data_IF_838023589411
#
_entry.id   IF_838023589411
#
_cell.length_a   1.000
_cell.length_b   1.000
_cell.length_c   1.000
_cell.angle_alpha   90.00
_cell.angle_beta   90.00
_cell.angle_gamma   90.00
#
_symmetry.space_group_name_H-M   'P 1'
#
loop_
_entity.id
_entity.type
_entity.pdbx_description
1 polymer ?
#
# COMPACT_ATOMS: atom_id res chain seq x y z
N UNK A 1 12.31 14.35 -15.81
CA UNK A 1 11.74 13.08 -15.52
C UNK A 1 10.38 14.02 -15.32
N UNK A 2 9.24 13.30 -15.86
CA UNK A 2 7.73 13.27 -15.58
C UNK A 2 7.65 13.13 -13.82
N UNK A 3 6.75 14.14 -13.32
CA UNK A 3 6.05 13.76 -12.05
C UNK A 3 5.61 12.21 -12.07
N UNK A 4 5.82 12.08 -10.98
CA UNK A 4 4.95 10.49 -10.62
C UNK A 4 3.00 11.10 -10.92
N UNK A 5 2.92 12.15 -10.03
CA UNK A 5 1.89 12.37 -9.82
C UNK A 5 1.01 14.36 -9.64
N UNK A 6 0.20 14.07 -10.45
CA UNK A 6 0.03 15.85 -10.61
C UNK A 6 -0.65 16.17 -9.57
N UNK A 7 -0.37 17.46 -8.63
CA UNK A 7 -1.09 18.29 -7.67
C UNK A 7 -2.08 18.66 -8.12
N UNK A 8 -2.85 19.07 -7.41
CA UNK A 8 -4.07 20.31 -7.24
C UNK A 8 -3.05 21.61 -6.99
N UNK A 9 -1.99 21.81 -6.66
CA UNK A 9 -1.12 23.31 -6.68
C UNK A 9 0.32 22.84 -6.82
N UNK A 10 1.10 24.16 -7.16
CA UNK A 10 2.50 23.66 -7.34
C UNK A 10 3.25 24.67 -6.64
N UNK A 11 3.70 24.85 -5.70
CA UNK A 11 4.94 25.59 -5.16
C UNK A 11 5.79 25.30 -4.80
N UNK A 12 7.16 25.16 -5.78
CA UNK A 12 8.30 24.48 -5.74
C UNK A 12 9.45 25.59 -4.70
N UNK A 13 10.13 25.32 -3.90
CA UNK A 13 10.74 25.35 -2.97
C UNK A 13 12.16 25.26 -3.44
N UNK A 14 13.06 26.30 -2.72
CA UNK A 14 14.64 25.46 -3.11
C UNK A 14 15.43 25.01 -1.83
N UNK A 15 14.53 24.46 -0.90
CA UNK A 15 15.06 23.73 0.02
C UNK A 15 15.47 22.39 -0.39
N UNK A 16 16.42 21.97 -0.99
CA UNK A 16 16.97 20.95 -1.74
C UNK A 16 17.61 20.50 -1.83
N UNK A 17 18.68 19.13 -1.65
CA UNK A 17 20.00 19.01 -2.64
C UNK A 17 20.21 19.35 -3.94
N UNK A 18 19.30 19.28 -4.89
CA UNK A 18 19.12 19.37 -6.40
C UNK A 18 19.08 18.12 -6.83
N UNK A 19 19.29 18.00 -8.15
CA UNK A 19 18.93 16.67 -8.53
C UNK A 19 19.65 15.43 -8.18
N UNK A 20 18.83 14.25 -7.77
CA UNK A 20 19.57 13.34 -7.69
C UNK A 20 19.97 12.42 -8.69
N UNK A 21 21.44 11.76 -8.28
CA UNK A 21 22.25 10.70 -8.85
C UNK A 21 21.92 9.52 -8.99
N UNK A 22 20.95 8.94 -7.85
CA UNK A 22 20.71 8.20 -8.10
C UNK A 22 19.12 7.51 -7.95
N UNK A 23 18.43 6.48 -8.15
CA UNK A 23 17.37 6.10 -8.18
C UNK A 23 16.74 6.12 -7.06
N UNK A 24 15.96 6.43 -6.47
CA UNK A 24 15.62 6.57 -4.67
C UNK A 24 14.53 4.81 -4.44
N UNK A 25 14.41 4.69 -3.65
CA UNK A 25 14.00 3.12 -3.36
C UNK A 25 12.81 3.01 -2.41
N UNK A 26 12.60 4.37 -1.77
CA UNK A 26 11.30 4.14 -0.49
C UNK A 26 10.42 5.51 -0.69
N UNK A 27 9.24 5.68 -0.02
CA UNK A 27 8.53 6.37 -0.43
C UNK A 27 8.36 6.79 1.25
N UNK A 28 8.82 7.76 2.10
CA UNK A 28 8.72 7.93 3.13
C UNK A 28 7.37 8.84 3.78
N UNK A 29 6.42 8.35 4.27
CA UNK A 29 5.59 8.85 5.08
C UNK A 29 5.64 10.15 6.07
N UNK A 30 5.09 11.46 6.15
CA UNK A 30 5.70 11.91 7.13
C UNK A 30 3.99 12.86 7.70
N UNK A 31 4.15 13.73 9.11
CA UNK A 31 3.01 14.20 9.12
C UNK A 31 4.03 15.53 9.39
N UNK A 32 2.99 16.67 8.93
CA UNK A 32 3.53 18.32 9.01
C UNK A 32 3.85 19.01 10.15
N UNK A 33 3.18 18.48 11.23
CA UNK A 33 3.38 18.95 12.96
C UNK A 33 2.44 20.06 13.39
N UNK A 34 1.59 20.33 14.01
CA UNK A 34 1.12 21.77 14.18
C UNK A 34 -0.46 21.72 13.99
N UNK A 35 -0.60 22.43 13.43
CA UNK A 35 -2.13 23.00 13.25
C UNK A 35 -2.40 22.25 11.53
N UNK A 36 -3.94 21.93 11.88
CA UNK A 36 -3.97 21.76 10.47
C UNK A 36 -4.44 22.62 9.30
N UNK A 37 -3.49 22.56 8.33
CA UNK A 37 -2.96 23.66 7.94
C UNK A 37 -3.74 23.01 6.55
N UNK A 38 -3.99 24.19 5.58
CA UNK A 38 -4.57 23.64 3.68
C UNK A 38 -2.95 23.38 3.11
N UNK A 39 -3.43 22.48 1.90
CA UNK A 39 -1.85 21.81 1.36
C UNK A 39 -0.91 23.45 0.60
N UNK A 40 -1.69 24.65 0.68
CA UNK A 40 -1.12 25.55 0.32
C UNK A 40 -0.21 26.61 1.02
N UNK A 41 -0.74 26.47 2.58
CA UNK A 41 -0.67 27.30 3.71
C UNK A 41 0.64 26.10 3.66
N UNK A 42 0.89 24.99 3.95
CA UNK A 42 2.13 23.73 4.20
C UNK A 42 3.23 24.38 3.39
N UNK A 43 2.91 24.02 1.64
CA UNK A 43 3.35 24.85 0.73
C UNK A 43 4.65 25.88 0.84
N UNK A 44 3.43 27.10 1.09
CA UNK A 44 4.00 28.19 1.26
C UNK A 44 4.73 28.38 2.65
N UNK A 45 4.88 27.71 3.22
CA UNK A 45 5.62 27.75 4.52
C UNK A 45 6.91 27.45 4.49
N UNK A 46 6.84 26.14 3.14
CA UNK A 46 8.47 25.58 3.62
C UNK A 46 8.95 26.03 2.04
N UNK A 47 8.62 27.50 1.23
CA UNK A 47 9.09 28.11 0.18
C UNK A 47 10.23 28.89 1.37
N UNK A 48 10.25 29.53 2.19
CA UNK A 48 11.47 30.10 3.26
C UNK A 48 12.08 29.12 3.70
N UNK A 49 13.66 29.72 3.26
CA UNK A 49 14.69 29.02 3.59
C UNK A 49 15.00 28.66 5.03
N UNK A 50 14.15 29.37 5.96
CA UNK A 50 13.97 29.60 7.35
C UNK A 50 13.19 28.21 7.82
N UNK A 51 12.21 27.86 7.01
CA UNK A 51 11.85 26.57 7.13
C UNK A 51 12.56 24.94 7.45
N UNK A 52 13.96 25.00 6.65
CA UNK A 52 14.30 24.57 7.01
C UNK A 52 14.48 22.67 6.60
N UNK A 53 13.06 22.84 5.84
CA UNK A 53 12.45 21.65 5.32
C UNK A 53 11.90 21.89 4.13
N UNK A 54 11.55 20.54 3.25
CA UNK A 54 10.61 20.43 2.02
C UNK A 54 10.23 18.82 1.74
N UNK A 55 8.84 18.96 1.14
CA UNK A 55 8.97 17.50 0.84
C UNK A 55 8.83 17.15 -1.19
N UNK A 56 8.51 16.31 -1.32
CA UNK A 56 7.83 15.94 -2.64
C UNK A 56 6.29 16.57 -2.83
N UNK A 57 5.43 16.26 -1.85
CA UNK A 57 4.19 16.64 -2.16
C UNK A 57 3.76 16.80 -0.52
N UNK A 58 2.77 17.39 -0.12
CA UNK A 58 1.71 17.55 0.96
C UNK A 58 0.42 17.97 0.47
N UNK A 59 -0.29 16.50 1.70
CA UNK A 59 -1.74 16.18 1.40
C UNK A 59 -1.98 17.41 2.60
N UNK A 60 -2.89 17.95 2.70
CA UNK A 60 -4.46 18.19 3.27
C UNK A 60 -5.25 17.17 4.13
N UNK A 61 -5.62 17.82 4.77
CA UNK A 61 -7.04 17.07 5.38
C UNK A 61 -8.67 16.96 4.60
N UNK A 62 -8.27 17.37 3.57
CA UNK A 62 -9.68 17.53 2.75
C UNK A 62 -8.83 16.82 1.36
N UNK A 63 -8.08 16.46 1.19
CA UNK A 63 -7.00 15.71 0.30
C UNK A 63 -6.74 16.55 -0.98
N UNK A 64 -6.52 17.42 -0.49
CA UNK A 64 -6.20 18.81 -1.16
C UNK A 64 -4.48 18.57 -1.31
N UNK A 65 -3.89 18.68 -2.50
CA UNK A 65 -2.09 18.27 -3.12
C UNK A 65 -1.82 19.62 -3.20
N UNK A 66 -0.44 19.74 -2.67
CA UNK A 66 0.86 21.03 -3.66
C UNK A 66 1.80 20.13 -3.43
N UNK A 67 2.67 20.46 -4.24
CA UNK A 67 4.31 20.07 -4.79
C UNK A 67 4.41 20.87 -4.24
N UNK A 68 6.05 20.65 -3.95
CA UNK A 68 7.45 21.42 -2.72
C UNK A 68 8.16 21.30 -3.99
N UNK A 69 8.52 19.95 -4.01
CA UNK A 69 9.89 19.58 -4.83
C UNK A 69 9.25 18.75 -6.41
N UNK A 70 10.00 18.75 -7.08
CA UNK A 70 9.71 17.49 -8.49
C UNK A 70 10.68 16.50 -8.13
N UNK A 71 9.86 15.30 -8.31
CA UNK A 71 10.55 14.30 -8.16
C UNK A 71 12.23 13.90 -8.49
N UNK A 72 12.56 14.30 -9.41
CA UNK A 72 13.78 14.19 -9.05
C UNK A 72 14.90 14.85 -8.44
N UNK A 73 14.48 15.76 -7.42
CA UNK A 73 15.17 16.57 -6.69
C UNK A 73 15.13 16.06 -5.53
N UNK A 74 16.24 15.94 -4.56
CA UNK A 74 16.16 15.37 -3.55
C UNK A 74 15.85 16.72 -2.12
N UNK A 75 14.66 16.64 -1.42
CA UNK A 75 13.94 16.82 -0.57
C UNK A 75 14.51 17.06 1.20
N UNK A 76 14.29 18.43 1.26
CA UNK A 76 15.04 18.06 3.16
C UNK A 76 14.09 17.75 3.79
N UNK A 77 13.80 16.18 4.20
CA UNK A 77 12.70 15.71 4.47
C UNK A 77 12.48 15.10 6.25
N UNK A 78 14.35 14.27 5.89
CA UNK A 78 14.02 13.30 7.02
C UNK A 78 16.06 12.68 7.03
N UNK A 79 16.76 13.50 6.84
CA UNK A 79 18.18 13.51 7.40
C UNK A 79 18.90 12.74 5.61
N UNK A 80 20.28 13.14 5.69
CA UNK A 80 20.90 12.56 4.86
C UNK A 80 20.68 11.43 3.72
N UNK A 81 20.44 10.44 4.52
CA UNK A 81 20.34 9.24 3.64
C UNK A 81 19.22 8.64 3.09
N UNK A 82 17.78 9.28 4.14
CA UNK A 82 16.27 8.99 3.94
C UNK A 82 16.23 10.10 2.88
N UNK A 83 16.66 11.28 2.51
CA UNK A 83 16.32 12.45 1.54
C UNK A 83 16.98 11.85 0.08
N UNK A 84 18.09 11.05 -0.14
CA UNK A 84 18.68 10.52 -1.29
C UNK A 84 18.19 9.10 -1.64
N UNK A 85 17.64 8.79 -0.69
CA UNK A 85 16.83 7.32 -1.35
C UNK A 85 15.59 7.11 -1.34
N UNK A 86 14.97 8.31 -1.49
CA UNK A 86 13.41 8.55 -0.76
C UNK A 86 12.42 9.65 -1.91
N UNK A 87 11.33 9.32 -1.67
CA UNK A 87 10.39 10.29 -2.28
C UNK A 87 9.56 10.53 -0.94
N UNK A 88 9.13 11.71 -0.38
CA UNK A 88 8.48 12.12 0.89
C UNK A 88 7.30 12.79 0.15
N UNK A 89 6.06 12.06 1.28
CA UNK A 89 4.97 12.48 1.31
C UNK A 89 4.88 13.28 2.62
N UNK A 90 4.06 14.34 2.99
CA UNK A 90 4.05 14.76 4.22
C UNK A 90 1.91 15.16 4.07
N UNK A 91 1.82 14.60 5.51
CA UNK A 91 0.27 14.81 5.67
C UNK A 91 -0.04 15.98 6.72
N UNK A 92 -0.82 17.03 6.81
CA UNK A 92 -1.27 17.60 7.73
C UNK A 92 -1.96 17.00 8.92
N UNK A 93 -1.18 16.93 9.83
CA UNK A 93 -1.58 16.32 11.00
C UNK A 93 -0.69 15.90 12.41
N UNK A 94 -0.68 15.57 13.11
CA UNK A 94 0.39 15.12 14.11
C UNK A 94 1.09 13.43 14.14
N UNK A 95 1.77 13.57 14.76
CA UNK A 95 2.16 11.61 15.13
C UNK A 95 1.53 11.34 16.40
N UNK A 96 1.19 12.73 17.18
CA UNK A 96 -0.05 12.33 18.48
C UNK A 96 -1.51 11.87 18.19
N UNK A 97 -1.81 12.01 16.80
CA UNK A 97 -2.58 11.35 16.34
C UNK A 97 -3.15 9.66 16.40
N UNK A 98 -4.39 9.58 17.27
CA UNK A 98 -4.81 8.30 17.41
C UNK A 98 -5.25 7.69 15.79
N UNK A 99 -5.00 6.25 15.72
CA UNK A 99 -5.40 5.27 14.51
C UNK A 99 -7.01 5.93 13.98
N UNK A 100 -7.64 5.72 15.08
CA UNK A 100 -9.34 6.11 14.56
C UNK A 100 -9.37 7.48 14.31
N UNK A 101 -8.54 8.71 14.64
CA UNK A 101 -8.76 10.06 14.18
C UNK A 101 -7.65 9.78 12.83
N UNK A 102 -6.73 9.18 12.30
CA UNK A 102 -6.27 9.05 11.03
C UNK A 102 -6.82 8.34 10.25
N UNK A 103 -8.17 7.50 10.08
CA UNK A 103 -9.12 6.83 9.64
C UNK A 103 -10.16 7.13 9.46
N UNK A 104 -10.59 8.08 10.38
CA UNK A 104 -11.52 9.60 10.26
C UNK A 104 -11.37 10.46 8.87
N UNK A 105 -10.25 10.34 8.83
CA UNK A 105 -9.57 11.47 8.08
C UNK A 105 -9.73 11.10 6.62
N UNK A 106 -10.84 10.35 5.84
CA UNK A 106 -11.02 9.65 5.17
C UNK A 106 -10.32 10.30 3.50
N UNK A 107 -10.69 11.56 3.32
CA UNK A 107 -10.80 12.42 2.16
C UNK A 107 -8.67 12.22 2.05
N UNK A 108 -8.47 12.45 3.03
CA UNK A 108 -6.95 12.33 3.20
C UNK A 108 -6.15 11.41 2.99
N UNK A 109 -6.69 10.02 3.84
CA UNK A 109 -6.19 8.69 3.40
C UNK A 109 -6.39 7.78 2.40
N UNK A 110 -7.70 8.64 1.40
CA UNK A 110 -7.42 8.20 -0.03
C UNK A 110 -6.75 8.56 -1.09
N UNK A 111 -6.21 10.20 -0.66
CA UNK A 111 -5.80 10.65 -1.61
C UNK A 111 -4.18 10.37 -1.55
N UNK A 112 -3.48 10.01 0.09
CA UNK A 112 -2.33 9.16 -0.02
C UNK A 112 -2.36 7.80 -0.44
N UNK A 113 -3.18 7.61 -0.43
CA UNK A 113 -3.37 5.79 -1.45
C UNK A 113 -3.38 6.48 -2.92
N UNK A 114 -4.11 7.21 -3.36
CA UNK A 114 -3.64 7.22 -4.85
C UNK A 114 -2.13 7.96 -5.45
N UNK A 115 -1.28 9.17 -4.46
CA UNK A 115 -0.19 9.49 -4.54
C UNK A 115 0.71 8.35 -4.81
N UNK A 116 0.55 7.58 -3.29
CA UNK A 116 1.47 6.35 -3.27
C UNK A 116 1.57 5.58 -4.66
N UNK A 117 0.23 4.85 -4.79
CA UNK A 117 -0.02 4.18 -6.00
C UNK A 117 0.57 4.72 -7.34
N UNK A 118 0.58 6.05 -7.80
CA UNK A 118 1.19 6.43 -8.44
C UNK A 118 2.83 6.65 -8.58
N UNK A 119 3.15 6.83 -7.29
CA UNK A 119 4.46 6.62 -7.35
C UNK A 119 5.27 5.07 -7.19
N UNK A 120 4.11 3.94 -6.97
CA UNK A 120 4.62 2.83 -7.44
C UNK A 120 4.60 2.06 -8.84
N UNK A 121 3.35 2.96 -9.09
CA UNK A 121 3.45 2.62 -10.90
C UNK A 121 4.44 3.30 -11.27
N UNK A 122 5.11 4.39 -10.92
CA UNK A 122 6.37 5.18 -11.50
C UNK A 122 7.72 4.44 -11.64
N UNK A 123 7.55 4.16 -10.60
CA UNK A 123 8.85 4.25 -10.12
C UNK A 123 8.94 2.39 -9.82
N UNK A 124 8.18 1.51 -9.75
CA UNK A 124 8.33 0.45 -9.07
C UNK A 124 8.54 -0.55 -7.60
N UNK A 125 8.09 0.94 -7.05
CA UNK A 125 8.15 0.66 -5.52
C UNK A 125 7.42 -0.57 -5.15
N UNK A 126 7.63 -1.51 -4.67
CA UNK A 126 6.82 -2.74 -4.24
C UNK A 126 5.99 -1.98 -2.78
N UNK A 127 4.52 -1.98 -3.04
CA UNK A 127 3.96 -1.98 -1.92
C UNK A 127 4.08 -2.59 -0.41
N UNK A 128 4.97 -2.82 0.40
CA UNK A 128 5.43 -3.45 1.27
C UNK A 128 6.14 -2.11 2.17
N UNK A 129 5.58 -2.72 3.23
CA UNK A 129 6.14 -1.93 4.48
C UNK A 129 7.39 -1.98 5.15
N UNK A 130 8.19 -1.23 4.86
CA UNK A 130 9.65 -1.16 5.65
C UNK A 130 10.10 -1.02 6.97
N UNK A 131 10.71 -1.50 7.72
CA UNK A 131 11.02 -1.02 8.29
C UNK A 131 12.52 -0.14 8.85
N UNK A 132 13.15 0.03 9.76
CA UNK A 132 14.75 -0.08 10.37
C UNK A 132 15.48 -0.47 9.55
N UNK A 133 15.52 -2.04 10.15
CA UNK A 133 16.02 -3.13 9.36
C UNK A 133 16.39 -3.26 7.32
N UNK A 134 14.81 -3.14 7.26
CA UNK A 134 14.71 -3.31 5.80
C UNK A 134 15.72 -2.38 5.14
N UNK A 135 15.30 -1.10 5.29
CA UNK A 135 16.20 0.60 5.02
C UNK A 135 17.44 -0.22 5.11
N UNK A 136 18.03 -0.26 6.47
CA UNK A 136 19.62 -0.71 6.36
C UNK A 136 20.16 -1.23 5.17
N UNK A 137 18.94 -2.59 5.01
CA UNK A 137 19.25 -3.53 3.90
C UNK A 137 19.44 -3.03 2.32
N UNK A 138 18.86 -1.95 2.27
CA UNK A 138 18.90 -1.47 1.18
C UNK A 138 17.41 -1.40 0.56
N UNK A 139 16.11 -2.47 1.26
CA UNK A 139 14.86 -3.23 0.49
C UNK A 139 14.15 -1.83 0.26
N UNK A 140 13.43 -1.86 -1.06
CA UNK A 140 12.46 -1.14 -1.95
C UNK A 140 10.86 -1.18 -0.72
N UNK A 141 10.32 -0.37 -0.87
CA UNK A 141 9.28 0.06 -0.41
C UNK A 141 8.41 1.15 -0.08
N UNK A 142 7.43 1.08 1.25
CA UNK A 142 6.99 2.17 2.39
C UNK A 142 7.41 2.38 3.28
N UNK A 143 7.63 3.20 3.64
CA UNK A 143 8.34 3.64 4.74
C UNK A 143 8.14 4.81 6.12
N UNK A 144 8.34 5.36 6.86
CA UNK A 144 8.32 6.46 7.90
C UNK A 144 9.42 7.06 8.08
N UNK A 145 9.08 8.59 8.72
CA UNK A 145 10.24 9.21 9.19
C UNK A 145 10.63 8.44 10.33
N UNK A 146 9.70 7.90 11.63
CA UNK A 146 10.03 7.30 12.40
C UNK A 146 11.26 6.03 11.96
N UNK A 147 11.15 5.10 11.13
CA UNK A 147 11.77 4.19 10.43
C UNK A 147 13.08 4.56 10.09
N UNK A 148 12.97 6.11 9.24
CA UNK A 148 14.75 6.34 9.00
C UNK A 148 15.19 6.58 9.92
N UNK A 149 14.87 7.67 11.02
CA UNK A 149 15.11 7.95 11.87
C UNK A 149 15.94 7.13 13.25
N UNK A 150 15.11 6.00 13.06
CA UNK A 150 16.23 4.27 14.00
C UNK A 150 16.95 3.67 12.75
N UNK A 151 16.75 3.82 11.37
CA UNK A 151 17.31 3.37 10.59
C UNK A 151 19.29 3.84 10.79
N UNK A 152 19.32 5.16 10.78
CA UNK A 152 20.64 6.09 10.50
C UNK A 152 20.67 6.66 11.98
N UNK A 153 19.86 6.72 12.07
CA UNK A 153 20.08 7.62 13.24
C UNK A 153 20.64 9.48 13.11
N UNK A 154 20.23 9.97 11.92
CA UNK A 154 20.22 11.53 11.31
C UNK A 154 19.09 12.45 12.04
N UNK A 155 18.26 11.62 12.69
CA UNK A 155 17.39 12.68 13.13
C UNK A 155 16.82 11.98 14.44
N UNK A 156 15.98 12.95 15.54
CA UNK A 156 15.40 12.22 16.13
C UNK A 156 13.43 12.45 15.88
N UNK A 157 12.96 12.31 14.81
CA UNK A 157 11.67 12.30 14.82
C UNK A 157 10.51 11.18 14.68
N UNK A 158 9.83 11.53 15.24
CA UNK A 158 8.94 9.53 15.02
C UNK A 158 7.57 9.67 14.34
N UNK A 159 7.43 10.99 13.61
CA UNK A 159 6.09 10.56 12.65
C UNK A 159 5.97 9.62 11.67
N UNK A 160 4.86 9.47 11.30
CA UNK A 160 3.66 9.95 11.43
C UNK A 160 3.02 9.60 12.55
N UNK A 161 3.79 8.86 13.59
CA UNK A 161 3.26 8.15 15.20
C UNK A 161 3.06 6.82 15.06
N UNK A 162 2.58 5.85 16.09
CA UNK A 162 2.52 4.69 16.27
C UNK A 162 0.89 4.34 16.07
N UNK A 163 -0.12 5.82 16.14
CA UNK A 163 -1.69 5.61 15.22
C UNK A 163 -1.49 5.73 14.20
N UNK A 164 -0.44 5.70 13.10
CA UNK A 164 -0.35 5.99 12.08
C UNK A 164 -1.41 4.52 11.21
N UNK A 165 -2.00 4.47 10.22
CA UNK A 165 -2.14 3.26 9.55
C UNK A 165 -1.72 2.46 8.79
N UNK A 166 -0.52 2.72 8.78
CA UNK A 166 0.61 2.48 7.52
C UNK A 166 0.79 0.96 6.88
N UNK A 167 -0.41 -0.08 7.76
CA UNK A 167 -0.90 -1.47 7.22
C UNK A 167 -1.93 -1.52 6.13
N UNK A 168 -3.06 -0.19 6.86
CA UNK A 168 -4.42 -0.07 6.03
C UNK A 168 -4.09 1.09 4.87
N UNK A 169 -2.96 1.47 4.95
CA UNK A 169 -2.15 2.53 3.51
C UNK A 169 -1.76 1.60 2.17
N UNK A 170 -0.76 0.50 2.71
CA UNK A 170 -0.24 -0.67 2.07
C UNK A 170 -0.99 -1.68 1.49
N UNK A 171 -2.05 -1.73 2.19
CA UNK A 171 -3.11 -3.24 1.31
C UNK A 171 -3.62 -2.65 0.61
N UNK A 172 -4.17 -1.13 1.04
CA UNK A 172 -5.29 -0.35 -0.05
C UNK A 172 -4.32 0.31 -1.37
N UNK A 173 -3.26 0.61 -1.23
CA UNK A 173 -1.87 1.01 -2.55
C UNK A 173 -1.75 -0.75 -3.46
N UNK A 174 -1.88 -2.05 -2.65
CA UNK A 174 -1.54 -3.22 -3.19
C UNK A 174 -2.49 -3.56 -3.73
N UNK A 175 -4.00 -3.44 -3.41
CA UNK A 175 -5.09 -3.36 -4.16
C UNK A 175 -5.29 -2.57 -5.07
N UNK A 176 -5.30 -1.25 -5.11
CA UNK A 176 -5.07 -0.31 -6.51
C UNK A 176 -3.88 -0.76 -7.14
N UNK A 177 -2.67 -1.42 -7.04
CA UNK A 177 -1.85 -2.03 -7.81
C UNK A 177 -2.32 -3.06 -8.95
N UNK A 178 -3.42 -3.50 -8.42
CA UNK A 178 -3.86 -4.66 -8.80
C UNK A 178 -4.56 -4.03 -10.21
N UNK A 179 -4.41 -4.42 -11.64
CA UNK A 179 -4.80 -4.46 -12.71
C UNK A 179 -6.29 -4.52 -12.63
N UNK A 180 -7.17 -3.53 -13.13
CA UNK A 180 -8.64 -3.71 -13.32
C UNK A 180 -8.30 -4.82 -13.81
N UNK A 181 -9.06 -6.03 -13.63
CA UNK A 181 -9.47 -7.42 -14.92
C UNK A 181 -10.54 -6.61 -15.32
N UNK A 182 -10.88 -6.65 -16.60
CA UNK A 182 -11.58 -6.13 -17.38
C UNK A 182 -13.07 -6.83 -16.75
N UNK A 183 -13.54 -5.72 -16.07
CA UNK A 183 -15.28 -6.74 -15.77
C UNK A 183 -15.50 -7.17 -17.07
N UNK A 184 -15.42 -8.72 -17.42
CA UNK A 184 -16.33 -9.52 -18.14
C UNK A 184 -17.03 -9.39 -17.71
N UNK A 185 -18.74 -8.56 -18.44
CA UNK A 185 -20.26 -8.45 -17.65
C UNK A 185 -20.38 -9.38 -17.13
N UNK A 186 -20.53 -8.96 -16.18
CA UNK A 186 -20.93 -10.06 -15.01
C UNK A 186 -22.28 -10.98 -15.57
N UNK A 187 -21.80 -12.81 -16.18
CA UNK A 187 -22.54 -13.45 -16.83
C UNK A 187 -23.94 -12.96 -15.69
N UNK A 188 -25.18 -12.49 -16.50
CA UNK A 188 -26.30 -12.67 -16.07
C UNK A 188 -26.41 -13.41 -14.91
N UNK A 189 -26.60 -13.09 -13.43
CA UNK A 189 -26.80 -13.98 -12.55
C UNK A 189 -27.11 -15.40 -12.53
N UNK A 190 -26.38 -16.64 -12.95
CA UNK A 190 -26.43 -17.62 -13.14
C UNK A 190 -28.29 -17.58 -12.22
N UNK A 191 -29.15 -18.85 -12.20
CA UNK A 191 -29.99 -18.88 -11.29
C UNK A 191 -28.97 -19.91 -10.26
N UNK A 192 -29.36 -19.19 -8.99
CA UNK A 192 -28.46 -19.63 -7.53
C UNK A 192 -28.21 -21.32 -7.61
N UNK A 193 -27.05 -21.49 -8.59
CA UNK A 193 -26.83 -23.10 -8.72
C UNK A 193 -25.94 -23.63 -7.12
N UNK A 194 -27.46 -24.49 -6.41
CA UNK A 194 -26.78 -25.02 -4.67
C UNK A 194 -25.77 -25.72 -5.16
N UNK A 195 -24.68 -25.18 -4.87
CA UNK A 195 -22.97 -26.07 -4.88
C UNK A 195 -23.29 -27.03 -4.45
N UNK A 196 -24.06 -28.33 -5.01
CA UNK A 196 -23.55 -29.65 -4.94
C UNK A 196 -22.48 -30.15 -4.40
N UNK A 197 -22.14 -31.21 -3.83
CA UNK A 197 -20.46 -31.28 -3.56
C UNK A 197 -19.75 -31.83 -4.98
N UNK A 198 -20.74 -32.57 -5.63
CA UNK A 198 -20.22 -32.71 -7.20
C UNK A 198 -19.84 -31.65 -8.33
N UNK A 199 -20.26 -30.29 -7.96
CA UNK A 199 -19.91 -29.78 -8.76
C UNK A 199 -18.81 -29.22 -9.41
N UNK A 200 -18.22 -28.67 -10.66
CA UNK A 200 -16.56 -28.80 -10.69
C UNK A 200 -16.34 -27.22 -11.25
N UNK A 201 -15.14 -26.94 -10.72
CA UNK A 201 -14.62 -25.22 -11.16
C UNK A 201 -13.57 -25.82 -11.89
N UNK A 202 -13.69 -24.95 -12.69
CA UNK A 202 -12.38 -24.68 -13.81
C UNK A 202 -10.89 -24.48 -13.45
N UNK A 203 -9.80 -24.45 -13.14
CA UNK A 203 -8.32 -23.98 -12.69
C UNK A 203 -8.62 -22.98 -13.64
N UNK A 204 -8.00 -21.73 -13.20
CA UNK A 204 -7.34 -20.67 -13.78
C UNK A 204 -5.61 -20.73 -14.70
N UNK A 205 -5.10 -21.55 -14.10
CA UNK A 205 -3.74 -22.25 -14.14
C UNK A 205 -3.50 -23.23 -15.67
N UNK A 206 -4.80 -24.08 -15.21
CA UNK A 206 -4.40 -25.11 -16.61
C UNK A 206 -5.92 -25.92 -17.06
N UNK A 207 -6.33 -25.04 -17.06
CA UNK A 207 -8.00 -25.55 -17.39
C UNK A 207 -8.69 -26.66 -16.61
N UNK A 208 -7.84 -27.82 -15.66
CA UNK A 208 -8.48 -28.41 -15.26
C UNK A 208 -9.77 -28.59 -14.69
N UNK A 209 -11.21 -29.05 -14.75
CA UNK A 209 -12.15 -28.78 -13.58
C UNK A 209 -11.88 -29.74 -12.74
N UNK A 210 -11.91 -29.07 -11.07
CA UNK A 210 -11.63 -29.43 -10.21
C UNK A 210 -13.48 -29.47 -9.62
N UNK A 211 -13.72 -30.48 -8.61
CA UNK A 211 -14.23 -30.48 -7.64
C UNK A 211 -14.28 -29.14 -6.03
N UNK A 212 -15.63 -28.91 -5.53
CA UNK A 212 -15.09 -27.36 -5.19
C UNK A 212 -14.11 -28.51 -3.59
N UNK A 213 -13.74 -29.14 -3.67
CA UNK A 213 -13.08 -30.34 -2.08
C UNK A 213 -11.46 -30.03 -2.79
N UNK A 214 -11.70 -30.55 -3.89
CA UNK A 214 -10.23 -30.20 -5.20
C UNK A 214 -9.96 -29.17 -5.20
N UNK A 215 -10.35 -28.17 -5.22
CA UNK A 215 -10.42 -26.75 -5.81
C UNK A 215 -9.63 -26.04 -4.43
N UNK A 216 -10.20 -26.31 -3.23
CA UNK A 216 -9.83 -25.69 -1.87
C UNK A 216 -8.81 -26.50 -1.67
N UNK A 217 -8.22 -28.09 -1.65
CA UNK A 217 -6.83 -28.29 -1.96
C UNK A 217 -6.10 -27.78 -2.00
N UNK A 218 -5.98 -27.72 -3.66
CA UNK A 218 -5.22 -27.35 -4.71
C UNK A 218 -4.76 -25.43 -3.85
N UNK A 219 -5.79 -24.79 -3.80
CA UNK A 219 -5.86 -23.49 -2.74
C UNK A 219 -4.84 -23.45 -1.72
N UNK A 220 -5.14 -24.70 -0.66
CA UNK A 220 -4.25 -25.07 0.51
C UNK A 220 -2.80 -25.19 0.11
N UNK A 221 -2.63 -26.11 -0.93
CA UNK A 221 -1.53 -26.95 -1.15
C UNK A 221 -0.50 -25.35 -1.29
N UNK A 222 -1.25 -25.02 -2.49
CA UNK A 222 -0.36 -23.69 -3.28
C UNK A 222 -0.08 -22.31 -1.81
N UNK A 223 -0.97 -22.44 -0.77
CA UNK A 223 -0.86 -21.17 0.49
C UNK A 223 0.51 -21.77 0.80
N UNK A 224 0.24 -23.03 1.14
CA UNK A 224 1.15 -23.68 2.39
C UNK A 224 2.74 -23.76 1.73
N UNK A 225 2.86 -24.31 0.38
CA UNK A 225 4.02 -23.82 -0.54
C UNK A 225 4.48 -22.35 -0.36
N UNK A 226 3.97 -21.27 -0.50
CA UNK A 226 3.74 -20.10 -0.50
C UNK A 226 4.58 -19.82 1.31
N UNK A 227 3.93 -20.58 2.19
CA UNK A 227 4.30 -19.59 3.29
C UNK A 227 5.73 -20.99 3.55
N UNK A 228 5.82 -21.92 3.16
CA UNK A 228 7.07 -23.00 3.42
C UNK A 228 8.30 -21.80 2.82
N UNK A 229 8.02 -21.83 1.65
CA UNK A 229 9.62 -20.35 1.06
C UNK A 229 9.73 -19.88 1.74
N UNK A 230 8.63 -18.33 2.32
CA UNK A 230 8.76 -17.96 3.12
C UNK A 230 8.69 -17.79 4.54
N UNK A 231 8.55 -18.45 4.92
CA UNK A 231 8.69 -19.12 6.55
C UNK A 231 9.41 -20.31 6.71
N UNK A 232 10.29 -21.10 6.72
CA UNK A 232 10.71 -22.38 6.65
C UNK A 232 10.93 -22.87 8.29
N UNK A 233 10.64 -21.86 8.56
CA UNK A 233 10.53 -22.54 11.02
C UNK A 233 9.33 -22.38 11.60
N UNK A 234 8.23 -21.66 10.48
CA UNK A 234 6.49 -20.81 11.04
C UNK A 234 5.94 -22.58 11.49
N UNK A 235 5.14 -22.27 12.46
CA UNK A 235 3.63 -23.18 12.56
C UNK A 235 2.55 -23.23 11.87
N UNK A 236 1.83 -24.00 10.78
CA UNK A 236 0.57 -23.48 10.03
C UNK A 236 -0.28 -22.54 11.24
N UNK A 237 -0.28 -21.30 10.96
CA UNK A 237 -1.42 -20.41 11.26
C UNK A 237 -3.07 -20.70 10.84
N UNK A 238 -3.09 -21.36 9.94
CA UNK A 238 -4.61 -20.95 9.10
C UNK A 238 -4.94 -22.35 9.03
N UNK A 239 -5.12 -23.56 9.76
CA UNK A 239 -6.27 -24.40 9.79
C UNK A 239 -7.63 -24.16 10.14
N UNK A 240 -8.18 -23.80 8.92
CA UNK A 240 -9.52 -23.30 8.32
C UNK A 240 -10.46 -24.55 8.91
N UNK A 241 -11.18 -24.69 9.45
CA UNK A 241 -12.51 -25.68 9.43
C UNK A 241 -13.20 -25.68 8.32
N UNK A 242 -12.64 -25.84 6.58
CA UNK A 242 -13.57 -25.92 5.66
C UNK A 242 -14.89 -26.64 5.85
N UNK A 243 -14.97 -27.96 6.50
CA UNK A 243 -16.77 -28.17 6.80
C UNK A 243 -17.24 -27.84 7.01
N UNK A 244 -17.06 -26.54 7.77
CA UNK A 244 -18.30 -25.51 8.44
C UNK A 244 -18.77 -24.44 7.56
N UNK A 245 -18.39 -24.05 6.21
CA UNK A 245 -18.49 -23.64 5.77
C UNK A 245 -19.66 -23.34 4.74
N UNK A 246 -20.72 -22.75 4.54
CA UNK A 246 -22.16 -22.96 4.36
C UNK A 246 -22.08 -22.61 2.64
N UNK A 247 -22.07 -23.48 1.52
CA UNK A 247 -22.42 -22.39 0.21
C UNK A 247 -23.59 -21.60 0.46
N UNK A 248 -23.18 -20.73 -0.74
CA UNK A 248 -24.05 -19.44 -0.75
C UNK A 248 -24.45 -18.02 0.37
N UNK A 249 -23.62 -18.69 1.26
CA UNK A 249 -22.66 -16.98 2.40
C UNK A 249 -22.26 -16.32 2.02
N UNK A 250 -22.72 -14.89 1.92
CA UNK A 250 -22.41 -13.76 1.77
C UNK A 250 -21.25 -13.52 2.88
N UNK A 251 -19.80 -13.70 2.50
CA UNK A 251 -18.94 -13.13 4.13
C UNK A 251 -18.37 -11.70 3.46
N UNK A 252 -18.35 -10.82 4.36
CA UNK A 252 -17.54 -9.61 4.12
C UNK A 252 -16.60 -10.01 3.70
N UNK A 253 -16.24 -8.59 2.82
CA UNK A 253 -14.29 -8.46 2.68
C UNK A 253 -13.98 -8.07 4.13
N UNK A 254 -12.40 -8.66 4.25
CA UNK A 254 -11.52 -8.26 5.46
C UNK A 254 -11.11 -6.20 4.87
N UNK A 255 -11.01 -6.95 3.29
CA UNK A 255 -9.94 -5.41 3.41
C UNK A 255 -11.30 -3.93 2.60
N UNK A 256 -12.75 -4.60 2.26
CA UNK A 256 -13.72 -3.49 2.26
C UNK A 256 -14.69 -4.31 3.07
N UNK A 257 -15.11 -3.72 3.65
CA UNK A 257 -16.32 -4.11 4.63
C UNK A 257 -17.94 -3.70 3.91
N UNK A 258 -18.29 -2.91 2.93
CA UNK A 258 -19.07 -2.69 1.88
C UNK A 258 -18.88 -3.89 0.85
N UNK A 259 -17.93 -4.66 0.46
CA UNK A 259 -18.15 -5.87 -0.15
C UNK A 259 -18.27 -6.74 0.31
N UNK A 260 -19.59 -8.17 -0.56
CA UNK A 260 -19.57 -9.67 0.43
C UNK A 260 -19.76 -10.47 -0.67
N UNK A 261 -18.86 -11.43 -0.50
CA UNK A 261 -18.31 -12.02 -1.39
C UNK A 261 -18.65 -13.26 -1.13
N UNK A 262 -19.65 -14.02 -1.76
CA UNK A 262 -20.01 -15.95 -1.85
C UNK A 262 -18.36 -16.66 -1.47
N UNK A 263 -18.59 -17.25 -1.17
CA UNK A 263 -17.69 -18.43 -0.90
C UNK A 263 -16.99 -18.72 -2.16
N UNK A 264 -17.66 -19.12 -3.44
CA UNK A 264 -16.63 -19.05 -4.67
C UNK A 264 -16.70 -18.31 -5.07
N UNK A 265 -16.78 -16.94 -5.17
CA UNK A 265 -16.15 -15.45 -5.50
C UNK A 265 -14.85 -15.10 -4.79
N UNK A 266 -15.01 -15.53 -3.50
CA UNK A 266 -13.87 -15.46 -2.44
C UNK A 266 -12.67 -16.18 -2.46
N UNK A 267 -12.72 -17.74 -2.94
CA UNK A 267 -12.14 -18.63 -3.38
C UNK A 267 -11.33 -18.63 -5.17
N UNK A 268 -12.31 -17.94 -5.94
CA UNK A 268 -11.58 -17.70 -6.94
C UNK A 268 -10.84 -16.13 -7.25
N UNK A 269 -10.97 -15.37 -6.12
CA UNK A 269 -10.52 -14.25 -6.05
C UNK A 269 -8.47 -14.55 -5.34
N UNK A 270 -8.80 -15.48 -4.17
CA UNK A 270 -7.97 -15.93 -3.30
C UNK A 270 -6.52 -16.44 -4.93
N UNK A 271 -7.43 -17.50 -5.38
CA UNK A 271 -6.55 -18.58 -6.43
C UNK A 271 -6.17 -17.62 -7.54
N UNK A 272 -6.73 -16.33 -7.96
CA UNK A 272 -5.86 -15.44 -9.18
C UNK A 272 -5.40 -14.63 -8.10
N UNK A 273 -5.03 -14.21 -6.77
CA UNK A 273 -3.76 -13.19 -6.55
C UNK A 273 -2.95 -13.99 -5.86
N UNK A 274 -3.18 -15.81 -5.84
CA UNK A 274 -1.91 -16.58 -5.49
C UNK A 274 -1.19 -16.73 -6.66
N UNK A 275 -2.17 -16.55 -7.82
CA UNK A 275 -1.18 -17.42 -9.00
C UNK A 275 -0.23 -15.89 -9.57
N UNK A 276 -1.06 -14.27 -9.50
CA UNK A 276 -0.42 -13.43 -9.53
C UNK A 276 1.44 -13.35 -8.62
N UNK A 277 0.39 -13.62 -7.17
CA UNK A 277 1.97 -13.80 -6.31
C UNK A 277 3.15 -14.72 -6.64
N UNK A 278 2.87 -16.22 -7.10
CA UNK A 278 3.74 -16.82 -7.67
C UNK A 278 4.48 -16.65 -8.53
N UNK A 279 3.54 -16.16 -9.90
CA UNK A 279 4.20 -15.79 -11.43
C UNK A 279 5.32 -14.20 -10.66
N UNK A 280 5.35 -13.51 -9.41
CA UNK A 280 5.71 -12.57 -9.89
C UNK A 280 7.48 -13.25 -8.80
N UNK A 281 7.47 -13.89 -7.80
CA UNK A 281 8.64 -14.16 -6.81
C UNK A 281 8.93 -15.43 -6.79
N UNK A 282 8.26 -16.16 -7.80
CA UNK A 282 9.04 -17.80 -8.39
C UNK A 282 9.48 -17.81 -10.00
N UNK A 283 10.68 -17.44 -10.18
CA UNK A 283 11.05 -17.51 -11.28
C UNK A 283 11.08 -18.51 -12.67
#
# INVERSE_FOLDING_TARGET
>A
MTNAFQCDYTLLTANDDGIRTEPPRVIYIHTFEGRDLDAVAMATYQLSPAAGGSYHIVIDADGKTARENDDQYISWSAGWTANRNGHHVSLAGQAAFSREKWLSRKKQMDKLVEVITAYCRTYGYPPVIRFAGDLTAGKWGISTHDAAAKAWKETDHHDPGVGFPLDVIADRVADALIPDIPQVPAPAAPPVEVVTPGTKYPSYLDGRELRFSEYIRYIDEKITRLFEHHFPDGADPLAVDIDAAKAGTAYPSYVDQSKAFTLDQFVRLIDYKIDHITRKVLP
#
